data_IF_152759921386
#
_entry.id   IF_152759921386
#
_cell.length_a   1.000
_cell.length_b   1.000
_cell.length_c   1.000
_cell.angle_alpha   90.00
_cell.angle_beta   90.00
_cell.angle_gamma   90.00
#
_symmetry.space_group_name_H-M   'P 1'
#
loop_
_entity.id
_entity.type
_entity.pdbx_description
1 polymer ?
#
# COMPACT_ATOMS: atom_id res chain seq x y z
N UNK A 1 -10.52 -15.43 14.52
CA UNK A 1 -10.20 -14.21 14.81
C UNK A 1 -8.70 -13.59 14.15
N UNK A 2 -8.85 -12.86 12.98
CA UNK A 2 -7.74 -12.71 12.05
C UNK A 2 -7.57 -11.68 12.85
N UNK A 3 -6.61 -10.99 13.06
CA UNK A 3 -6.04 -9.83 13.89
C UNK A 3 -5.21 -8.93 13.34
N UNK A 4 -5.35 -9.12 11.59
CA UNK A 4 -5.05 -7.84 10.69
C UNK A 4 -6.06 -6.78 10.07
N UNK A 5 -7.39 -6.95 10.18
CA UNK A 5 -8.37 -6.28 9.39
C UNK A 5 -8.60 -4.79 10.23
N UNK A 6 -7.75 -4.27 9.48
CA UNK A 6 -8.10 -2.70 9.65
C UNK A 6 -8.19 -2.65 8.39
N UNK A 7 -9.58 -2.47 8.19
CA UNK A 7 -10.34 -2.32 6.87
C UNK A 7 -10.32 -0.73 6.47
N UNK A 8 -9.14 -0.26 6.01
CA UNK A 8 -8.93 0.80 5.60
C UNK A 8 -9.69 1.26 4.10
N UNK A 9 -10.40 1.09 4.24
CA UNK A 9 -10.93 1.42 2.77
C UNK A 9 -10.35 2.70 2.18
N UNK A 10 -9.53 2.47 1.34
CA UNK A 10 -8.58 3.74 0.86
C UNK A 10 -9.17 4.19 -0.47
N UNK A 11 -10.32 5.06 -0.69
CA UNK A 11 -10.60 5.41 -1.81
C UNK A 11 -9.72 6.67 -2.47
N UNK A 12 -8.73 6.48 -3.43
CA UNK A 12 -7.92 6.92 -4.15
C UNK A 12 -8.18 8.59 -4.57
N UNK A 13 -9.11 9.01 -4.55
CA UNK A 13 -9.27 10.47 -4.72
C UNK A 13 -9.16 11.22 -3.41
N UNK A 14 -9.07 10.36 -2.05
CA UNK A 14 -8.87 11.42 -0.36
C UNK A 14 -7.60 11.01 -0.39
N UNK A 15 -6.37 10.13 -1.25
CA UNK A 15 -5.22 10.28 -0.54
C UNK A 15 -4.35 11.19 -1.56
N UNK A 16 -4.61 12.40 -2.00
CA UNK A 16 -4.02 13.20 -2.43
C UNK A 16 -4.17 14.35 -1.45
N UNK A 17 -2.60 14.96 -1.22
CA UNK A 17 -2.03 15.66 -0.46
C UNK A 17 -2.00 15.37 0.98
N UNK A 18 -2.53 16.34 1.83
CA UNK A 18 -2.50 16.49 3.62
C UNK A 18 -2.95 14.95 3.97
N UNK A 19 -3.74 14.25 3.19
CA UNK A 19 -4.05 12.45 3.38
C UNK A 19 -3.24 11.66 3.60
N UNK A 20 -2.52 11.84 2.34
CA UNK A 20 -0.77 11.03 2.25
C UNK A 20 -0.04 11.13 3.34
N UNK A 21 0.21 12.36 3.96
CA UNK A 21 0.88 12.67 4.81
C UNK A 21 0.61 12.55 6.17
N UNK A 22 -0.41 12.20 6.56
CA UNK A 22 -1.61 11.92 7.61
C UNK A 22 -0.95 10.38 7.75
N UNK A 23 -1.52 9.62 6.96
CA UNK A 23 -1.11 8.15 6.54
C UNK A 23 0.23 7.67 6.78
N UNK A 24 1.40 8.36 6.00
CA UNK A 24 2.31 7.99 6.00
C UNK A 24 2.71 8.52 7.62
N UNK A 25 2.37 9.66 8.43
CA UNK A 25 2.58 9.58 9.75
C UNK A 25 2.36 8.66 10.50
N UNK A 26 0.98 8.45 10.55
CA UNK A 26 0.69 7.31 11.27
C UNK A 26 0.56 5.72 10.81
N UNK A 27 1.40 5.47 10.05
CA UNK A 27 1.80 4.31 9.54
C UNK A 27 3.10 4.12 10.22
N UNK A 28 3.69 5.29 11.35
CA UNK A 28 5.11 4.83 11.56
C UNK A 28 5.76 3.90 12.05
N UNK A 29 5.01 3.17 12.70
CA UNK A 29 5.11 1.34 13.25
C UNK A 29 4.55 0.60 12.38
N UNK A 30 3.79 0.47 11.52
CA UNK A 30 3.39 -0.26 10.82
C UNK A 30 3.56 -1.37 10.27
N UNK A 31 4.01 -2.36 10.22
CA UNK A 31 4.63 -3.71 10.11
C UNK A 31 3.88 -4.16 8.99
N UNK A 32 2.38 -4.27 8.89
CA UNK A 32 1.74 -4.89 8.06
C UNK A 32 0.93 -3.65 7.06
N UNK A 33 0.44 -3.38 6.24
CA UNK A 33 -1.11 -2.93 5.43
C UNK A 33 -1.88 -3.74 5.06
N UNK A 34 -3.13 -4.05 5.04
CA UNK A 34 -4.42 -4.88 4.03
C UNK A 34 -4.99 -3.97 3.58
N UNK A 35 -4.70 -3.99 1.84
CA UNK A 35 -6.14 -3.30 1.43
C UNK A 35 -7.04 -4.28 0.73
N UNK A 36 -7.29 -5.43 1.09
CA UNK A 36 -8.67 -6.56 0.55
C UNK A 36 -9.38 -5.56 -0.11
N UNK A 37 -9.70 -5.69 -1.34
CA UNK A 37 -10.92 -5.89 -2.02
C UNK A 37 -11.34 -4.02 -1.77
N UNK A 38 -10.38 -3.30 -1.51
CA UNK A 38 -10.52 -1.63 -1.96
C UNK A 38 -10.43 -1.02 -3.16
N UNK A 39 -11.03 -1.56 -4.34
CA UNK A 39 -11.08 -0.94 -5.42
C UNK A 39 -9.72 -0.26 -6.28
N UNK A 40 -9.03 -1.32 -5.97
CA UNK A 40 -7.27 -0.02 -6.55
C UNK A 40 -7.17 0.76 -7.87
N UNK A 41 -7.08 1.59 -8.06
CA UNK A 41 -6.93 2.34 -9.00
C UNK A 41 -5.25 2.85 -9.64
N UNK A 42 -5.04 2.40 -10.77
CA UNK A 42 -3.64 3.36 -11.32
C UNK A 42 -3.35 4.20 -10.49
N UNK A 43 -3.51 5.26 -9.94
CA UNK A 43 -3.17 6.42 -8.95
C UNK A 43 -3.00 6.10 -7.17
N UNK A 44 -4.00 4.82 -7.28
CA UNK A 44 -3.45 4.02 -5.85
C UNK A 44 -2.18 3.16 -6.06
N UNK A 45 -1.99 2.64 -7.34
CA UNK A 45 -0.36 1.91 -6.86
C UNK A 45 0.42 2.90 -6.69
N UNK A 46 0.67 4.13 -7.81
CA UNK A 46 1.75 5.23 -7.73
C UNK A 46 1.96 5.49 -6.56
N UNK A 47 1.05 5.52 -5.50
CA UNK A 47 0.71 6.09 -4.09
C UNK A 47 1.42 5.34 -2.92
N UNK A 48 0.93 3.88 -3.43
CA UNK A 48 1.57 2.86 -2.89
C UNK A 48 2.88 2.88 -3.11
N UNK A 49 3.26 2.70 -4.12
CA UNK A 49 5.16 2.74 -4.30
C UNK A 49 5.42 3.55 -3.91
N UNK A 50 5.15 5.09 -3.41
CA UNK A 50 5.80 5.71 -2.66
C UNK A 50 5.97 5.50 -1.01
N UNK A 51 4.76 4.89 -0.61
CA UNK A 51 4.59 4.03 0.77
C UNK A 51 5.53 2.89 0.90
N UNK A 52 6.15 2.08 -0.24
CA UNK A 52 6.85 0.75 -0.14
C UNK A 52 8.48 1.27 -0.07
N UNK A 53 8.78 2.64 -1.15
CA UNK A 53 10.08 3.19 -0.78
C UNK A 53 10.49 4.21 0.74
N UNK A 54 9.44 4.96 1.43
CA UNK A 54 9.43 5.89 2.34
C UNK A 54 8.93 5.12 3.39
N UNK A 55 8.79 3.22 3.56
CA UNK A 55 8.52 2.83 4.84
C UNK A 55 9.04 1.72 5.28
N UNK A 56 10.25 1.90 5.99
CA UNK A 56 11.35 0.53 6.03
C UNK A 56 10.89 0.05 6.85
N UNK A 57 9.78 0.07 7.97
CA UNK A 57 8.96 -0.88 8.73
C UNK A 57 8.15 -1.24 8.04
N UNK A 58 7.75 -1.79 7.01
CA UNK A 58 6.82 -2.18 6.03
C UNK A 58 6.69 -3.58 5.81
N UNK A 59 6.53 -4.92 6.10
CA UNK A 59 6.96 -6.65 6.26
C UNK A 59 6.37 -7.08 5.38
N UNK A 60 4.49 -7.00 5.48
CA UNK A 60 4.09 -7.32 4.70
C UNK A 60 2.49 -6.65 4.32
N UNK A 61 1.94 -7.04 3.10
CA UNK A 61 1.02 -6.18 1.71
C UNK A 61 0.41 -7.21 1.49
N UNK A 62 -0.99 -6.86 2.03
CA UNK A 62 -2.15 -8.07 1.54
C UNK A 62 -3.01 -6.52 0.79
N UNK A 63 -3.01 -7.17 -0.68
CA UNK A 63 -3.65 -6.66 -1.99
C UNK A 63 -4.86 -7.14 -2.38
N UNK A 64 -5.34 -8.87 -1.61
CA UNK A 64 -6.22 -9.63 -1.90
C UNK A 64 -7.71 -9.17 -2.75
N UNK A 65 -8.31 -9.48 -2.88
CA UNK A 65 -9.46 -9.04 -3.73
C UNK A 65 -9.57 -8.35 -4.46
N UNK A 66 -8.23 -7.37 -5.27
CA UNK A 66 -8.39 -6.04 -6.14
C UNK A 66 -7.93 -7.00 -7.36
N UNK A 67 -8.86 -6.00 -8.85
CA UNK A 67 -8.39 -5.81 -9.65
C UNK A 67 -7.62 -4.81 -10.25
N UNK A 68 -6.46 -5.34 -10.33
CA UNK A 68 -5.03 -4.31 -10.44
C UNK A 68 -4.83 -4.45 -11.94
N UNK A 69 -4.92 -3.74 -12.60
CA UNK A 69 -5.03 -3.84 -14.19
C UNK A 69 -2.92 -3.51 -14.35
N UNK A 70 -2.80 -3.93 -15.45
CA UNK A 70 -1.28 -4.11 -15.67
C UNK A 70 -0.65 -3.27 -15.71
N UNK A 71 -0.72 -2.18 -15.88
CA UNK A 71 -0.45 -1.02 -15.82
C UNK A 71 0.15 -0.79 -14.07
N UNK A 72 -0.92 -0.69 -13.14
CA UNK A 72 -0.50 -0.64 -11.43
C UNK A 72 -0.07 -1.65 -11.45
N UNK A 73 0.21 -2.54 -11.70
CA UNK A 73 1.10 -3.73 -11.38
C UNK A 73 2.40 -3.84 -11.12
N UNK A 74 2.85 -3.40 -12.52
CA UNK A 74 4.27 -2.53 -12.95
C UNK A 74 4.83 -1.39 -11.90
N UNK A 75 4.03 -0.45 -11.85
CA UNK A 75 4.07 0.25 -10.58
C UNK A 75 4.44 -0.01 -9.18
N UNK A 76 4.03 -1.11 -8.81
CA UNK A 76 3.83 -1.64 -7.48
C UNK A 76 5.08 -2.87 -7.20
N UNK A 77 5.22 -3.64 -8.87
CA UNK A 77 6.77 -4.15 -9.05
C UNK A 77 7.75 -2.94 -9.03
N UNK A 78 7.78 -1.74 -9.26
CA UNK A 78 8.82 -1.02 -9.30
C UNK A 78 9.04 -0.80 -8.23
N UNK A 79 7.90 -0.44 -7.17
CA UNK A 79 8.03 0.15 -5.66
C UNK A 79 8.36 -1.24 -4.54
N UNK A 80 8.46 -2.67 -5.02
CA UNK A 80 8.57 -3.59 -4.33
C UNK A 80 10.26 -3.87 -4.39
N UNK A 81 10.67 -3.33 -6.19
CA UNK A 81 12.18 -3.81 -6.38
C UNK A 81 13.05 -2.13 -5.63
N UNK A 82 12.45 -1.58 -5.70
CA UNK A 82 13.12 -0.35 -4.37
C UNK A 82 14.04 -0.76 -3.51
N UNK A 83 15.29 -0.51 -3.54
CA UNK A 83 16.42 -1.16 -2.05
C UNK A 83 15.86 -0.55 -0.90
N UNK A 84 14.92 -0.02 -0.92
CA UNK A 84 14.29 1.11 0.63
C UNK A 84 13.34 0.34 1.19
N UNK A 85 12.32 -0.80 -0.05
CA UNK A 85 11.45 -1.62 0.20
C UNK A 85 12.27 -2.72 1.29
N UNK A 86 10.81 -3.18 2.31
CA UNK A 86 11.45 -3.89 3.12
C UNK A 86 10.43 -4.95 3.02
N UNK A 87 9.37 -5.17 2.12
CA UNK A 87 7.91 -6.13 1.98
C UNK A 87 8.62 -7.45 1.73
N UNK A 88 8.80 -8.21 2.61
CA UNK A 88 8.93 -9.90 2.49
C UNK A 88 7.56 -10.57 1.93
N UNK A 89 6.56 -10.28 2.58
CA UNK A 89 5.18 -11.04 2.05
C UNK A 89 4.02 -10.25 1.08
N UNK A 90 3.71 -10.33 0.47
CA UNK A 90 2.88 -9.88 -0.55
C UNK A 90 1.43 -11.16 -0.84
N UNK A 91 0.34 -10.46 -0.35
CA UNK A 91 -0.97 -11.50 -0.65
C UNK A 91 -2.49 -11.20 -1.50
#
# INVERSE_FOLDING_TARGET
>A
ISPFKMDIDIECQQLSGSRWTELVSSMKDCKAIGLDNCNLTGACCEILRSVLSAKPSLTDLHLGRNKLETSGGKVLCQGLLDPNCKVQSLM
#
